data_IF_976417355302
#
_entry.id   IF_976417355302
#
_cell.length_a   1.000
_cell.length_b   1.000
_cell.length_c   1.000
_cell.angle_alpha   90.00
_cell.angle_beta   90.00
_cell.angle_gamma   90.00
#
_symmetry.space_group_name_H-M   'P 1'
#
loop_
_entity.id
_entity.type
_entity.pdbx_description
1 polymer ?
#
# COMPACT_ATOMS: atom_id res chain seq x y z
N UNK A 1 -14.35 8.04 -15.50
CA UNK A 1 -13.29 9.20 -15.69
C UNK A 1 -12.97 8.82 -17.35
N UNK A 2 -12.53 10.07 -17.88
CA UNK A 2 -11.73 9.82 -19.26
C UNK A 2 -10.77 9.73 -18.80
N UNK A 3 -10.03 9.48 -19.96
CA UNK A 3 -8.47 8.78 -20.26
C UNK A 3 -7.84 10.07 -19.77
N UNK A 4 -7.73 11.25 -20.27
CA UNK A 4 -7.75 12.69 -20.20
C UNK A 4 -7.86 13.13 -18.90
N UNK A 5 -8.46 12.91 -18.21
CA UNK A 5 -8.70 13.25 -16.88
C UNK A 5 -8.00 12.24 -15.66
N UNK A 6 -7.67 10.73 -15.95
CA UNK A 6 -7.10 10.09 -15.04
C UNK A 6 -5.37 10.53 -15.63
N UNK A 7 -5.38 10.64 -16.88
CA UNK A 7 -3.40 11.31 -16.69
C UNK A 7 -3.34 12.48 -16.16
N UNK A 8 -4.45 13.67 -15.96
CA UNK A 8 -4.20 15.02 -15.31
C UNK A 8 -4.17 14.62 -13.78
N UNK A 9 -5.28 14.04 -13.22
CA UNK A 9 -4.98 13.26 -11.59
C UNK A 9 -3.82 12.53 -11.64
N UNK A 10 -3.11 11.40 -12.43
CA UNK A 10 -2.13 10.65 -11.82
C UNK A 10 -1.06 12.13 -12.33
N UNK A 11 -0.50 13.09 -13.47
CA UNK A 11 0.52 13.78 -13.59
C UNK A 11 -0.09 15.14 -11.94
N UNK A 12 -0.62 15.33 -11.48
CA UNK A 12 -0.90 16.49 -10.90
C UNK A 12 -0.10 15.96 -9.21
N UNK A 13 -0.70 14.21 -9.08
CA UNK A 13 -0.22 13.76 -8.00
C UNK A 13 1.31 13.37 -7.83
N UNK A 14 1.77 12.82 -9.15
CA UNK A 14 3.17 12.82 -9.56
C UNK A 14 3.79 14.06 -9.37
N UNK A 15 3.87 15.04 -9.75
CA UNK A 15 4.29 16.72 -9.49
C UNK A 15 4.26 16.58 -8.17
N UNK A 16 3.11 16.65 -7.36
CA UNK A 16 3.05 16.58 -5.90
C UNK A 16 4.13 16.17 -5.26
N UNK A 17 3.90 14.46 -5.38
CA UNK A 17 5.08 13.88 -5.20
C UNK A 17 6.38 14.45 -5.14
N UNK A 18 7.14 14.80 -6.40
CA UNK A 18 8.57 15.32 -7.03
C UNK A 18 8.64 16.18 -5.88
N UNK A 19 7.81 17.56 -5.65
CA UNK A 19 7.82 18.48 -5.25
C UNK A 19 7.86 18.39 -3.76
N UNK A 20 7.11 17.25 -2.77
CA UNK A 20 7.02 17.40 -1.84
C UNK A 20 8.39 16.04 -1.56
N UNK A 21 8.80 15.82 -2.11
CA UNK A 21 10.01 14.76 -2.01
C UNK A 21 11.39 15.30 -1.48
N UNK A 22 11.73 15.47 -0.28
CA UNK A 22 12.82 15.83 0.26
C UNK A 22 14.01 15.22 -0.09
N UNK A 23 14.09 14.06 -0.38
CA UNK A 23 15.20 13.11 -0.76
C UNK A 23 15.41 11.92 -0.11
N UNK A 24 16.65 11.17 0.25
CA UNK A 24 16.86 9.92 0.14
C UNK A 24 17.84 9.39 1.53
N UNK A 25 17.38 8.89 1.81
CA UNK A 25 18.45 8.96 3.54
C UNK A 25 18.51 7.42 4.38
N UNK A 26 19.21 7.10 4.54
CA UNK A 26 19.64 5.95 5.68
C UNK A 26 19.19 6.58 7.05
N UNK A 27 18.24 5.58 7.65
CA UNK A 27 17.89 6.10 9.56
C UNK A 27 18.06 4.43 10.16
N UNK A 28 18.25 4.57 11.14
CA UNK A 28 18.34 3.79 12.35
C UNK A 28 16.81 3.00 12.33
N UNK A 29 16.91 1.72 12.19
CA UNK A 29 15.33 1.12 11.79
C UNK A 29 14.59 1.25 13.12
N UNK A 30 14.96 1.38 14.71
CA UNK A 30 14.60 1.55 15.47
C UNK A 30 13.61 2.57 15.91
N UNK A 31 13.52 3.58 15.45
CA UNK A 31 12.93 5.38 15.00
C UNK A 31 11.53 4.69 13.99
N UNK A 32 11.66 4.36 12.70
CA UNK A 32 10.70 3.86 12.52
C UNK A 32 9.31 3.36 13.05
N UNK A 33 8.13 3.83 12.33
CA UNK A 33 6.70 3.85 13.50
C UNK A 33 5.76 3.35 11.82
N UNK A 34 4.98 2.53 12.12
CA UNK A 34 3.63 2.09 11.06
C UNK A 34 2.29 2.70 11.71
N UNK A 35 1.84 3.56 11.66
CA UNK A 35 0.68 4.60 12.50
C UNK A 35 -0.55 3.84 11.60
N UNK A 36 -0.38 3.21 10.34
CA UNK A 36 -1.59 3.06 9.28
C UNK A 36 -1.42 1.88 9.07
N UNK A 37 -0.46 1.09 9.64
CA UNK A 37 -0.34 -0.50 9.40
C UNK A 37 -1.09 -1.39 10.05
N UNK A 38 -1.66 -2.34 9.33
CA UNK A 38 -2.72 -3.21 10.12
C UNK A 38 -1.25 -4.10 10.99
N UNK A 39 -1.56 -5.18 12.09
CA UNK A 39 -0.74 -5.83 12.68
C UNK A 39 -0.10 -7.10 11.34
N UNK A 40 1.11 -6.78 11.75
CA UNK A 40 1.78 -7.99 11.20
C UNK A 40 1.83 -8.96 10.63
N UNK A 41 1.34 -9.17 9.62
CA UNK A 41 1.24 -10.99 9.10
C UNK A 41 2.23 -12.08 9.58
N UNK A 42 2.17 -12.99 10.71
CA UNK A 42 3.77 -13.82 11.13
C UNK A 42 4.33 -14.41 9.48
N UNK A 43 2.91 -14.82 8.68
CA UNK A 43 3.67 -16.06 7.74
C UNK A 43 4.22 -15.06 6.79
N UNK A 44 3.78 -13.65 6.53
CA UNK A 44 4.60 -12.99 5.69
C UNK A 44 5.79 -12.72 5.57
N UNK A 45 5.71 -11.87 7.06
CA UNK A 45 7.05 -12.19 7.38
C UNK A 45 8.28 -12.89 8.31
N UNK A 46 7.82 -14.02 8.04
CA UNK A 46 8.75 -15.23 8.13
C UNK A 46 9.33 -15.52 6.08
N UNK A 47 8.48 -15.17 5.51
CA UNK A 47 8.52 -15.19 3.88
C UNK A 47 9.83 -14.40 3.75
N UNK A 48 9.53 -13.54 3.89
CA UNK A 48 10.27 -11.89 3.87
C UNK A 48 12.04 -11.95 4.76
N UNK A 49 11.73 -12.72 5.85
CA UNK A 49 12.88 -13.20 6.82
C UNK A 49 13.69 -14.16 5.61
N UNK A 50 13.24 -15.41 5.35
CA UNK A 50 13.70 -16.30 4.58
C UNK A 50 14.44 -15.88 3.13
N UNK A 51 13.29 -15.03 2.52
CA UNK A 51 14.38 -14.40 1.44
C UNK A 51 15.13 -13.66 1.99
N UNK A 52 15.44 -12.64 2.85
CA UNK A 52 17.00 -11.73 3.16
C UNK A 52 18.18 -12.80 3.51
N UNK A 53 17.88 -13.89 3.93
CA UNK A 53 18.64 -15.17 4.34
C UNK A 53 18.84 -15.89 2.31
N UNK A 54 18.24 -16.44 1.95
CA UNK A 54 18.40 -16.80 1.08
C UNK A 54 19.37 -16.10 -0.43
N UNK A 55 18.59 -14.45 -0.35
CA UNK A 55 19.70 -13.86 -1.17
C UNK A 55 20.81 -13.20 -0.72
N UNK A 56 21.45 -13.98 0.12
CA UNK A 56 22.60 -13.11 1.41
C UNK A 56 22.36 -11.41 1.40
N UNK A 57 21.57 -11.11 1.85
CA UNK A 57 20.77 -9.49 2.18
C UNK A 57 19.47 -9.73 1.65
N UNK A 58 19.53 -8.73 2.83
CA UNK A 58 18.26 -7.77 1.92
C UNK A 58 18.79 -6.42 1.55
N UNK A 59 18.80 -5.98 0.61
CA UNK A 59 19.22 -4.66 -0.12
C UNK A 59 18.60 -3.41 0.25
N UNK A 60 18.63 -2.80 1.33
CA UNK A 60 17.88 -1.50 1.71
C UNK A 60 17.39 -0.32 0.51
N UNK A 61 18.63 -0.12 0.10
CA UNK A 61 18.79 1.12 -1.12
C UNK A 61 18.27 0.47 -2.21
N UNK A 62 18.16 -0.55 -2.74
CA UNK A 62 16.97 -0.98 -3.90
C UNK A 62 15.95 -0.33 -3.59
N UNK A 63 14.99 0.34 -4.47
CA UNK A 63 14.02 1.29 -5.03
C UNK A 63 12.87 1.11 -4.25
N UNK A 64 12.59 -0.61 -4.33
CA UNK A 64 11.70 -1.44 -4.30
C UNK A 64 11.51 -1.89 -2.66
N UNK A 65 12.37 -1.73 -1.70
CA UNK A 65 13.01 -2.11 -0.63
C UNK A 65 12.95 -0.92 0.29
N UNK A 66 13.21 0.55 -0.45
CA UNK A 66 12.97 1.66 0.29
C UNK A 66 11.65 1.94 1.25
N UNK A 67 11.44 3.08 2.05
CA UNK A 67 10.37 3.13 2.90
C UNK A 67 10.21 4.50 2.69
N UNK A 68 9.00 4.91 2.18
CA UNK A 68 8.54 6.22 2.25
C UNK A 68 8.12 6.72 3.85
N UNK A 69 8.76 7.78 4.30
CA UNK A 69 7.87 8.25 5.39
C UNK A 69 8.17 9.65 5.29
N UNK A 70 6.76 9.86 6.32
CA UNK A 70 6.88 11.43 6.80
C UNK A 70 7.47 11.93 7.53
N UNK A 71 8.18 13.54 7.32
CA UNK A 71 8.40 14.26 8.46
C UNK A 71 8.27 15.53 8.55
N UNK A 72 7.89 16.14 9.30
CA UNK A 72 7.85 18.16 9.78
C UNK A 72 8.99 18.60 9.49
N UNK A 73 9.47 19.80 9.04
CA UNK A 73 10.80 20.17 8.99
C UNK A 73 10.93 21.00 10.27
N UNK A 74 10.34 20.95 11.69
CA UNK A 74 11.40 21.45 12.51
C UNK A 74 11.71 20.10 13.01
N UNK A 75 11.71 18.80 13.07
CA UNK A 75 12.05 17.45 12.99
C UNK A 75 12.91 17.42 11.73
N UNK A 76 13.62 17.68 10.66
CA UNK A 76 14.08 17.64 9.34
C UNK A 76 15.06 18.03 10.07
N UNK A 77 15.03 19.37 10.26
CA UNK A 77 16.11 20.99 10.55
C UNK A 77 16.82 20.23 12.20
N UNK A 78 16.28 19.46 12.63
CA UNK A 78 17.31 19.00 13.64
C UNK A 78 18.09 17.66 13.31
N UNK A 79 17.58 17.09 13.00
CA UNK A 79 18.20 15.94 12.05
C UNK A 79 19.48 16.29 11.08
N UNK A 80 19.14 17.33 10.04
CA UNK A 80 20.59 18.19 9.64
C UNK A 80 21.01 18.69 10.43
N UNK A 81 21.00 18.85 11.25
CA UNK A 81 21.87 20.24 12.15
C UNK A 81 22.71 18.81 12.81
N UNK A 82 22.03 18.03 13.17
CA UNK A 82 22.73 16.98 14.69
C UNK A 82 24.05 16.03 13.69
N UNK A 83 23.92 15.97 12.46
CA UNK A 83 24.57 15.44 10.90
C UNK A 83 25.13 15.97 10.02
N UNK A 84 25.06 17.76 10.63
CA UNK A 84 26.20 18.66 9.52
C UNK A 84 25.56 18.04 8.29
N UNK A 85 24.29 17.77 7.79
CA UNK A 85 24.29 17.58 6.17
C UNK A 85 23.30 18.59 5.64
N UNK A 86 23.49 18.93 4.46
CA UNK A 86 22.65 20.20 3.97
C UNK A 86 21.61 18.72 3.14
N UNK A 87 20.24 19.80 3.14
CA UNK A 87 19.24 19.21 2.55
C UNK A 87 19.35 18.31 0.74
N UNK A 88 20.53 19.41 -0.08
CA UNK A 88 20.56 19.09 -1.24
C UNK A 88 21.67 17.34 -1.06
N UNK A 89 22.27 17.37 -0.10
CA UNK A 89 23.27 16.15 0.21
C UNK A 89 21.75 14.81 0.47
N UNK A 90 20.42 15.12 0.61
CA UNK A 90 19.73 14.53 0.70
C UNK A 90 19.03 14.06 -0.62
N UNK A 91 19.00 15.04 -1.88
CA UNK A 91 18.60 14.56 -2.77
C UNK A 91 19.79 14.60 -4.05
N UNK A 92 20.54 14.13 -3.82
CA UNK A 92 21.81 13.71 -4.83
C UNK A 92 22.23 12.99 -4.19
N UNK A 93 22.04 11.79 -3.57
CA UNK A 93 23.04 11.06 -2.76
C UNK A 93 23.64 10.27 -3.24
N UNK A 94 25.05 9.98 -2.74
CA UNK A 94 25.90 9.60 -3.59
C UNK A 94 26.02 7.72 -2.83
N UNK A 95 26.33 7.20 -3.91
CA UNK A 95 26.64 5.26 -3.57
C UNK A 95 26.04 4.97 -2.33
N UNK A 96 26.77 5.64 -1.04
CA UNK A 96 26.35 5.04 -0.39
C UNK A 96 25.30 5.43 1.03
N UNK A 97 24.54 6.43 0.05
CA UNK A 97 23.09 7.02 0.89
C UNK A 97 23.70 8.36 2.43
N UNK A 98 23.36 9.01 2.38
CA UNK A 98 24.16 10.08 4.05
C UNK A 98 22.71 9.28 4.48
N UNK A 99 23.30 9.26 5.93
CA UNK A 99 23.35 8.33 7.23
C UNK A 99 22.23 9.84 8.42
N UNK A 100 21.00 9.57 8.22
CA UNK A 100 20.59 10.77 8.73
C UNK A 100 20.24 10.27 10.26
N UNK A 101 20.54 10.74 11.21
CA UNK A 101 20.49 10.67 12.89
C UNK A 101 19.70 11.75 13.74
N UNK A 102 18.74 11.13 14.54
CA UNK A 102 18.05 11.60 15.14
C UNK A 102 18.16 11.86 16.63
N UNK A 103 17.32 13.00 17.42
CA UNK A 103 17.37 13.25 18.59
C UNK A 103 16.97 11.46 19.25
N UNK A 104 17.25 11.29 20.52
CA UNK A 104 16.19 10.54 21.05
C UNK A 104 14.66 10.74 21.53
N UNK A 105 14.13 9.36 20.99
CA UNK A 105 12.23 9.95 21.48
C UNK A 105 12.06 10.20 20.07
N UNK A 106 13.04 10.89 18.90
CA UNK A 106 11.92 11.01 18.01
C UNK A 106 11.86 9.34 16.67
N UNK A 107 10.68 9.71 16.23
CA UNK A 107 9.89 8.45 15.42
C UNK A 107 9.61 9.12 13.77
N UNK A 108 9.65 8.79 13.08
CA UNK A 108 9.27 9.13 11.41
C UNK A 108 8.26 7.82 11.22
N UNK A 109 7.34 8.93 10.56
CA UNK A 109 5.43 8.17 10.42
C UNK A 109 5.85 7.62 9.08
N UNK A 110 6.28 6.00 8.61
CA UNK A 110 6.19 5.76 7.64
C UNK A 110 4.95 5.12 7.10
N UNK A 111 5.05 4.84 5.84
CA UNK A 111 3.58 4.56 4.97
C UNK A 111 3.10 2.97 4.82
N UNK A 112 4.52 2.38 4.36
CA UNK A 112 4.56 1.14 4.44
C UNK A 112 5.87 0.43 4.53
N UNK A 113 6.11 -0.70 4.67
CA UNK A 113 7.13 -1.42 4.69
C UNK A 113 7.77 -2.09 6.42
N UNK A 114 6.39 -2.17 6.91
CA UNK A 114 6.37 -2.67 8.56
C UNK A 114 6.83 -3.81 8.44
N UNK A 115 6.63 -5.01 7.61
CA UNK A 115 7.00 -6.37 7.47
C UNK A 115 8.29 -6.94 6.92
N UNK A 116 8.57 -5.76 6.49
CA UNK A 116 10.26 -5.76 6.67
C UNK A 116 10.81 -5.30 7.01
N UNK A 117 10.53 -4.27 8.27
CA UNK A 117 11.19 -4.12 9.51
C UNK A 117 11.11 -5.09 10.49
N UNK A 118 9.85 -5.74 10.27
CA UNK A 118 9.56 -6.85 11.21
C UNK A 118 10.46 -7.90 11.24
N UNK A 119 10.68 -7.86 9.69
CA UNK A 119 11.38 -9.22 9.03
C UNK A 119 13.46 -8.98 9.64
N UNK A 120 13.54 -8.13 9.62
CA UNK A 120 14.64 -7.11 9.88
C UNK A 120 14.79 -7.29 11.50
N UNK A 121 14.11 -6.90 12.03
CA UNK A 121 14.30 -6.92 14.06
C UNK A 121 14.53 -8.63 13.98
N UNK A 122 14.24 -9.67 13.49
CA UNK A 122 14.51 -10.92 13.54
C UNK A 122 15.78 -11.40 13.36
N UNK A 123 16.56 -10.46 12.71
CA UNK A 123 17.60 -10.78 12.33
C UNK A 123 18.91 -10.37 13.29
N UNK A 124 20.23 -11.22 13.61
CA UNK A 124 20.44 -11.21 14.98
C UNK A 124 21.61 -9.84 14.98
N UNK A 125 21.59 -8.83 14.45
CA UNK A 125 22.30 -7.80 13.62
C UNK A 125 21.47 -6.44 13.71
N UNK A 126 20.12 -6.19 14.47
CA UNK A 126 19.19 -5.41 14.18
C UNK A 126 19.10 -3.94 14.85
N UNK A 127 19.86 -3.86 15.68
CA UNK A 127 20.18 -2.66 16.50
C UNK A 127 20.75 -2.01 15.35
N UNK A 128 22.04 -2.46 14.56
CA UNK A 128 22.89 -1.42 14.17
C UNK A 128 22.24 -1.49 12.89
N UNK A 129 21.27 -1.88 12.05
CA UNK A 129 20.83 -1.99 10.89
C UNK A 129 20.22 -0.09 10.64
N UNK A 130 20.60 0.07 9.64
CA UNK A 130 20.05 1.30 8.59
C UNK A 130 19.30 0.88 7.75
N UNK A 131 18.01 1.69 7.83
CA UNK A 131 17.11 1.34 6.61
C UNK A 131 17.05 2.29 5.71
N UNK A 132 16.83 2.58 4.12
CA UNK A 132 17.27 3.56 3.44
C UNK A 132 15.64 3.84 3.39
N UNK A 133 15.52 5.13 3.33
CA UNK A 133 14.24 5.67 3.46
C UNK A 133 14.17 7.07 2.16
N UNK A 134 12.85 7.03 1.56
CA UNK A 134 12.50 8.12 0.97
C UNK A 134 11.52 9.27 1.83
N UNK A 135 12.09 10.56 1.77
CA UNK A 135 11.41 11.24 2.92
C UNK A 135 10.57 12.37 1.99
N UNK A 136 9.54 12.51 2.26
CA UNK A 136 7.84 13.53 1.84
C UNK A 136 8.05 14.34 3.35
N UNK A 137 7.69 15.58 2.95
CA UNK A 137 7.22 16.70 3.69
C UNK A 137 5.66 16.15 4.13
N UNK A 138 4.95 16.31 5.78
CA UNK A 138 4.72 15.46 6.45
C UNK A 138 3.16 15.98 5.54
N UNK A 139 3.07 17.61 4.98
CA UNK A 139 1.94 18.35 3.69
C UNK A 139 1.59 17.58 3.07
N UNK A 140 2.08 16.48 2.30
CA UNK A 140 1.64 16.18 1.37
C UNK A 140 0.38 15.77 1.42
N UNK A 141 -0.63 15.62 0.69
CA UNK A 141 -2.01 15.57 0.17
C UNK A 141 -2.23 14.23 0.61
N UNK A 142 -3.13 13.61 1.41
CA UNK A 142 -4.04 12.60 1.55
C UNK A 142 -3.96 11.58 0.50
N UNK A 143 -4.25 12.16 -1.02
CA UNK A 143 -4.39 11.23 -2.13
C UNK A 143 -3.14 11.11 -2.32
N UNK A 144 -1.62 11.77 -2.72
CA UNK A 144 -0.49 11.46 -3.07
C UNK A 144 -0.17 10.47 -2.08
N UNK A 145 -0.31 10.22 -0.41
CA UNK A 145 0.09 9.88 0.58
C UNK A 145 -0.12 8.54 0.17
N UNK A 146 -2.04 8.30 -0.15
CA UNK A 146 -2.47 6.84 -0.82
C UNK A 146 -2.28 6.41 -1.28
N UNK A 147 -1.71 6.96 -2.65
CA UNK A 147 -1.00 6.70 -4.11
C UNK A 147 0.44 6.13 -3.82
N UNK A 148 1.28 6.47 -2.62
CA UNK A 148 2.70 6.00 -1.93
C UNK A 148 2.25 4.78 -1.49
N UNK A 149 1.31 4.66 -0.78
CA UNK A 149 0.74 3.31 0.26
C UNK A 149 0.63 2.43 -0.81
N UNK A 150 -0.09 2.44 -1.55
CA UNK A 150 -0.46 1.57 -2.88
C UNK A 150 -0.01 1.26 -4.14
N UNK A 151 1.13 2.30 -5.03
CA UNK A 151 2.11 2.08 -5.53
C UNK A 151 2.83 0.89 -5.74
N UNK A 152 3.54 0.57 -4.24
CA UNK A 152 4.60 0.31 -4.24
C UNK A 152 4.37 -1.01 -3.22
N UNK A 153 3.26 -1.21 -2.74
CA UNK A 153 2.16 -2.76 -2.49
C UNK A 153 2.87 -4.07 -3.11
N UNK A 154 3.94 -3.87 -3.84
CA UNK A 154 4.17 -5.37 -4.85
C UNK A 154 4.92 -6.38 -4.07
N UNK A 155 4.97 -5.96 -2.66
CA UNK A 155 5.22 -7.31 -1.66
C UNK A 155 4.59 -8.43 -1.41
N UNK A 156 3.29 -7.88 -1.71
CA UNK A 156 2.52 -9.34 -1.86
C UNK A 156 0.99 -8.98 -2.42
N UNK A 157 1.08 -10.02 -3.40
CA UNK A 157 -0.50 -9.95 -4.46
C UNK A 157 -1.13 -9.86 -3.48
N UNK A 158 -2.22 -8.75 -3.75
CA UNK A 158 -3.80 -8.37 -2.97
C UNK A 158 -4.82 -9.95 -2.80
N UNK A 159 -5.35 -10.33 -2.03
CA UNK A 159 -6.29 -11.12 -2.39
C UNK A 159 -7.93 -10.65 -2.94
N UNK A 160 -8.49 -11.81 -3.13
CA UNK A 160 -9.74 -11.25 -4.14
C UNK A 160 -10.85 -10.26 -3.33
N UNK A 161 -10.35 -10.84 -1.92
CA UNK A 161 -11.55 -9.47 -0.88
C UNK A 161 -10.91 -8.24 -1.10
N UNK A 162 -9.56 -8.39 -1.21
CA UNK A 162 -8.90 -6.91 -0.90
C UNK A 162 -9.42 -5.85 -1.76
N UNK A 163 -9.37 -6.31 -3.30
CA UNK A 163 -9.45 -6.14 -4.84
C UNK A 163 -11.02 -5.46 -4.61
N UNK A 164 -12.25 -6.56 -4.07
CA UNK A 164 -13.19 -6.05 -3.85
C UNK A 164 -13.64 -4.54 -2.98
N UNK A 165 -12.86 -4.98 -1.89
CA UNK A 165 -13.38 -3.78 -1.10
C UNK A 165 -12.61 -2.53 -1.14
N UNK A 166 -11.37 -2.64 -2.13
CA UNK A 166 -10.84 -0.98 -2.35
C UNK A 166 -11.80 -0.59 -3.51
N UNK A 167 -11.81 -1.64 -4.47
CA UNK A 167 -12.81 -0.82 -5.26
C UNK A 167 -14.44 -0.03 -5.01
N UNK A 168 -14.92 -1.14 -3.94
CA UNK A 168 -15.64 -0.50 -3.70
C UNK A 168 -15.97 0.91 -2.83
N UNK A 169 -14.91 0.95 -2.27
CA UNK A 169 -14.44 2.11 -1.09
C UNK A 169 -14.14 3.03 -2.57
N UNK A 170 -13.08 2.87 -3.36
CA UNK A 170 -13.03 3.88 -4.90
C UNK A 170 -14.80 4.45 -5.16
N UNK A 171 -15.39 3.53 -5.34
CA UNK A 171 -16.48 3.87 -5.99
C UNK A 171 -17.62 5.18 -4.69
N UNK A 172 -17.35 5.21 -3.64
CA UNK A 172 -17.56 5.91 -2.59
C UNK A 172 -19.09 4.94 -1.97
N UNK A 173 -19.26 3.48 -2.28
CA UNK A 173 -20.08 2.77 -1.49
C UNK A 173 -19.86 2.48 -0.25
N UNK A 174 -19.08 3.43 0.85
CA UNK A 174 -19.16 3.06 2.14
C UNK A 174 -18.84 4.43 2.97
N UNK A 175 -19.78 5.46 1.49
CA UNK A 175 -20.14 6.79 2.34
C UNK A 175 -19.11 7.53 2.16
N UNK A 176 -17.96 7.59 1.88
CA UNK A 176 -17.06 8.08 1.54
C UNK A 176 -17.24 8.85 -0.18
N UNK A 177 -16.61 9.99 -0.48
CA UNK A 177 -16.35 10.82 -1.78
C UNK A 177 -15.79 9.35 -2.85
N UNK A 178 -16.55 9.85 -3.63
CA UNK A 178 -16.05 8.56 -5.37
C UNK A 178 -14.77 9.35 -5.41
N UNK A 179 -13.48 8.47 -5.92
CA UNK A 179 -12.33 8.34 -5.89
C UNK A 179 -11.73 8.14 -7.52
N UNK A 180 -12.41 8.34 -8.75
CA UNK A 180 -12.75 7.35 -9.84
C UNK A 180 -10.63 6.90 -10.18
N UNK A 181 -9.60 7.66 -10.13
CA UNK A 181 -8.68 8.01 -10.00
C UNK A 181 -7.84 6.86 -9.40
N UNK A 182 -8.23 6.01 -7.95
CA UNK A 182 -7.67 5.08 -7.32
C UNK A 182 -8.56 4.08 -7.66
N UNK A 183 -10.15 3.98 -8.26
CA UNK A 183 -10.77 2.88 -8.67
C UNK A 183 -10.61 2.50 -9.62
N UNK A 184 -9.36 2.76 -11.05
CA UNK A 184 -9.12 2.71 -12.18
C UNK A 184 -8.14 1.85 -11.97
N UNK A 185 -7.50 2.69 -10.94
CA UNK A 185 -5.53 1.75 -10.37
C UNK A 185 -6.17 0.43 -10.04
N UNK A 186 -7.19 0.67 -9.03
CA UNK A 186 -6.94 -1.05 -8.80
C UNK A 186 -7.97 -2.22 -9.64
N UNK A 187 -8.66 -1.61 -10.54
CA UNK A 187 -9.25 -2.21 -11.79
C UNK A 187 -8.36 -2.58 -12.63
N UNK A 188 -6.69 -1.77 -12.64
CA UNK A 188 -6.19 -2.18 -13.40
C UNK A 188 -5.28 -3.12 -12.97
N UNK A 189 -4.94 -3.49 -11.66
CA UNK A 189 -4.31 -4.08 -11.19
C UNK A 189 -5.15 -5.56 -11.07
N UNK A 190 -6.38 -5.62 -10.82
CA UNK A 190 -7.01 -6.63 -10.61
C UNK A 190 -7.08 -7.20 -12.56
N UNK A 191 -7.20 -6.68 -13.60
CA UNK A 191 -6.35 -7.17 -14.83
C UNK A 191 -5.58 -7.81 -15.13
N UNK A 192 -4.50 -7.60 -14.46
CA UNK A 192 -2.91 -7.84 -14.79
C UNK A 192 -2.70 -9.15 -14.20
N UNK A 193 -3.53 -9.50 -12.91
CA UNK A 193 -3.93 -11.01 -11.54
C UNK A 193 -4.47 -11.81 -12.63
N UNK A 194 -4.60 -11.46 -14.14
CA UNK A 194 -5.17 -13.02 -14.84
C UNK A 194 -4.61 -14.21 -14.83
N UNK A 195 -4.54 -15.35 -14.81
CA UNK A 195 -4.04 -17.07 -14.46
C UNK A 195 -4.57 -17.26 -15.99
N UNK A 196 -3.54 -17.67 -16.68
CA UNK A 196 -3.77 -18.22 -18.54
C UNK A 196 -4.73 -19.41 -18.11
N UNK A 197 -5.87 -19.11 -19.04
CA UNK A 197 -6.69 -20.44 -19.02
C UNK A 197 -8.14 -20.16 -18.02
N UNK A 198 -8.19 -19.23 -17.10
CA UNK A 198 -9.23 -18.81 -16.49
C UNK A 198 -10.10 -17.72 -16.74
N UNK A 199 -11.07 -17.70 -16.51
CA UNK A 199 -12.44 -16.42 -16.88
C UNK A 199 -11.73 -14.77 -15.59
N UNK A 200 -11.46 -13.71 -16.83
CA UNK A 200 -10.92 -12.48 -16.05
C UNK A 200 -11.02 -12.28 -14.85
N UNK A 201 -10.72 -12.42 -13.92
CA UNK A 201 -11.00 -11.83 -12.41
C UNK A 201 -12.05 -10.68 -12.24
N UNK A 202 -11.54 -9.66 -13.18
CA UNK A 202 -12.39 -8.37 -13.77
C UNK A 202 -13.76 -8.73 -14.40
N UNK A 203 -14.11 -9.65 -14.99
CA UNK A 203 -15.16 -9.72 -15.44
C UNK A 203 -16.08 -10.50 -13.87
N UNK A 204 -15.39 -11.44 -13.67
CA UNK A 204 -16.03 -11.70 -12.72
C UNK A 204 -16.81 -10.74 -11.22
N UNK A 205 -15.55 -9.89 -11.14
CA UNK A 205 -16.32 -8.81 -9.86
C UNK A 205 -17.22 -8.13 -10.79
N UNK A 206 -17.23 -7.54 -12.18
CA UNK A 206 -18.05 -6.56 -12.72
C UNK A 206 -19.65 -7.55 -12.76
N UNK A 207 -19.14 -8.53 -12.83
CA UNK A 207 -20.52 -9.89 -13.01
C UNK A 207 -21.16 -9.68 -11.40
N UNK A 208 -20.55 -9.61 -10.32
CA UNK A 208 -20.56 -9.79 -8.67
C UNK A 208 -21.62 -8.51 -8.58
N UNK A 209 -21.11 -7.37 -9.11
CA UNK A 209 -21.61 -6.03 -9.22
C UNK A 209 -22.65 -5.60 -9.93
N UNK A 210 -23.31 -6.13 -11.04
CA UNK A 210 -24.12 -6.64 -11.86
C UNK A 210 -25.52 -6.78 -10.58
N UNK A 211 -25.51 -8.17 -9.77
CA UNK A 211 -26.29 -8.34 -8.93
C UNK A 211 -26.58 -7.76 -7.59
N UNK A 212 -27.44 -6.84 -7.76
CA UNK A 212 -27.64 -5.47 -6.51
C UNK A 212 -27.51 -6.35 -4.93
N UNK A 213 -28.76 -7.50 -5.18
CA UNK A 213 -28.78 -7.73 -3.81
C UNK A 213 -27.28 -8.61 -3.13
N UNK A 214 -26.54 -9.16 -4.31
CA UNK A 214 -25.36 -9.79 -4.01
C UNK A 214 -24.38 -8.71 -3.47
N UNK A 215 -24.23 -7.89 -4.15
CA UNK A 215 -23.51 -6.41 -3.80
C UNK A 215 -23.75 -6.17 -2.96
N UNK A 216 -24.64 -5.40 -2.87
CA UNK A 216 -25.39 -4.42 -1.03
C UNK A 216 -25.05 -5.96 -0.31
N UNK A 217 -25.49 -7.04 0.16
CA UNK A 217 -25.28 -8.09 0.80
C UNK A 217 -23.45 -7.86 1.22
N UNK A 218 -22.75 -8.03 0.50
CA UNK A 218 -21.29 -8.17 0.59
C UNK A 218 -20.85 -6.68 0.86
N UNK A 219 -21.52 -5.58 0.91
CA UNK A 219 -21.30 -4.38 1.08
C UNK A 219 -21.68 -4.36 2.96
N UNK A 220 -22.63 -4.94 2.90
CA UNK A 220 -23.17 -4.45 4.32
C UNK A 220 -21.69 -5.29 5.36
N UNK A 221 -20.94 -5.88 5.03
CA UNK A 221 -19.10 -6.17 5.87
C UNK A 221 -18.26 -5.27 5.75
N UNK A 222 -18.54 -4.10 5.03
CA UNK A 222 -17.51 -2.68 5.37
C UNK A 222 -16.93 -2.81 6.48
N UNK A 223 -17.61 -2.80 7.64
CA UNK A 223 -17.51 -2.60 9.12
C UNK A 223 -16.18 -3.59 9.65
N UNK A 224 -16.13 -4.56 8.92
CA UNK A 224 -15.04 -6.19 9.01
C UNK A 224 -14.63 -6.38 7.93
N UNK A 225 -13.44 -5.17 7.73
CA UNK A 225 -12.23 -5.16 6.51
C UNK A 225 -11.61 -6.69 6.31
N UNK A 226 -11.70 -7.54 7.91
CA UNK A 226 -11.26 -9.50 7.74
C UNK A 226 -12.05 -10.41 6.97
N UNK A 227 -13.26 -10.14 7.03
CA UNK A 227 -14.24 -10.93 6.16
C UNK A 227 -13.72 -10.96 5.32
N UNK A 228 -13.24 -10.11 4.25
CA UNK A 228 -13.45 -10.17 3.04
C UNK A 228 -11.83 -11.10 2.42
N UNK A 229 -11.26 -10.93 3.71
CA UNK A 229 -9.53 -12.05 3.28
C UNK A 229 -9.76 -13.57 2.62
N UNK A 230 -11.28 -13.88 3.03
CA UNK A 230 -11.91 -15.44 2.68
C UNK A 230 -12.53 -15.11 0.73
N UNK A 231 -13.00 -14.09 0.63
CA UNK A 231 -13.94 -14.04 -0.88
C UNK A 231 -13.15 -14.39 -1.61
N UNK A 232 -13.76 -15.19 -2.69
CA UNK A 232 -13.14 -15.75 -3.80
C UNK A 232 -13.97 -15.42 -5.07
N UNK A 233 -13.25 -14.67 -5.88
CA UNK A 233 -14.12 -14.44 -7.27
C UNK A 233 -14.29 -15.46 -8.01
N UNK A 234 -13.33 -16.64 -7.88
CA UNK A 234 -13.79 -17.43 -8.59
C UNK A 234 -15.25 -18.42 -8.24
N UNK A 235 -15.82 -18.31 -6.57
CA UNK A 235 -17.07 -18.63 -5.96
C UNK A 235 -18.08 -17.83 -7.36
N UNK A 236 -17.81 -16.61 -7.51
CA UNK A 236 -19.11 -16.18 -7.96
C UNK A 236 -19.67 -16.65 -9.31
N UNK A 237 -18.88 -17.38 -10.20
CA UNK A 237 -19.91 -17.92 -11.00
C UNK A 237 -20.36 -19.18 -10.88
N UNK A 238 -20.48 -19.87 -9.49
CA UNK A 238 -21.01 -20.74 -9.00
C UNK A 238 -22.11 -20.35 -8.28
N UNK A 239 -21.97 -19.15 -7.24
CA UNK A 239 -23.04 -18.51 -6.43
C UNK A 239 -24.00 -17.90 -7.73
N UNK A 240 -23.74 -17.09 -8.44
CA UNK A 240 -25.26 -16.71 -9.19
C UNK A 240 -26.00 -17.51 -9.72
N UNK A 241 -25.54 -18.87 -10.63
CA UNK A 241 -26.60 -19.33 -11.41
C UNK A 241 -27.39 -20.32 -10.11
N UNK A 242 -26.88 -20.35 -9.04
CA UNK A 242 -27.59 -20.76 -7.94
C UNK A 242 -29.35 -19.98 -7.33
N UNK A 243 -28.88 -18.70 -7.45
CA UNK A 243 -30.39 -17.93 -7.79
C UNK A 243 -30.87 -18.01 -6.43
N UNK A 244 -30.10 -17.84 -5.03
CA UNK A 244 -30.13 -18.01 -3.90
C UNK A 244 -30.85 -16.60 -3.60
N UNK A 245 -30.97 -15.61 -4.59
CA UNK A 245 -31.96 -14.57 -4.18
C UNK A 245 -33.28 -14.30 -4.82
N UNK A 246 -33.24 -14.92 -5.59
CA UNK A 246 -34.81 -15.32 -6.39
C UNK A 246 -35.70 -15.78 -4.97
N UNK A 247 -36.77 -14.97 -4.22
CA UNK A 247 -38.05 -15.22 -3.74
C UNK A 247 -38.61 -16.11 -4.77
N UNK A 248 -38.85 -17.92 -4.31
CA UNK A 248 -39.65 -18.67 -4.41
C UNK A 248 -41.06 -17.92 -4.71
N UNK A 249 -41.76 -17.09 -5.84
CA UNK A 249 -43.03 -17.18 -6.47
C UNK A 249 -43.94 -18.52 -6.68
N UNK A 250 -44.04 -19.31 -5.38
CA UNK A 250 -44.78 -20.16 -5.30
C UNK A 250 -46.34 -19.75 -6.12
N UNK A 251 -46.85 -20.00 -6.95
CA UNK A 251 -48.53 -19.27 -7.12
C UNK A 251 -49.41 -20.50 -6.79
N UNK A 252 -49.64 -19.64 -5.13
CA UNK A 252 -50.68 -20.89 -4.67
C UNK A 252 -51.87 -21.24 -5.85
#
# INVERSE_FOLDING_TARGET
MSETGFRATSRRIQVEKSAKHIGVARVQLGILRFPNARSPDPKNVKRIKNLFQEQQGCTPDDVYNRIPALIDESTLCKALAATTLSREALLSPGPDYPILDFPPGTHLACLRGQHRVEAAKQSPNFAEFYWTIDLFEADISEEAKQDLVEEYSNERRPDDGEFYYKIRLYQGRFGQPPNPYFENRWWSRLATVSVKGSRNPRDRLNQLFKHDKFAEAFDAFQHLPAIYNGLRLSAVNKMIPMRCDEVDTFPF
#
